data_IF_776051452376
#
_entry.id   IF_776051452376
#
_cell.length_a   1.000
_cell.length_b   1.000
_cell.length_c   1.000
_cell.angle_alpha   90.00
_cell.angle_beta   90.00
_cell.angle_gamma   90.00
#
_symmetry.space_group_name_H-M   'P 1'
#
loop_
_entity.id
_entity.type
_entity.pdbx_description
1 polymer ?
#
# COMPACT_ATOMS: atom_id res chain seq x y z
N UNK A 1 -29.20 1.08 -45.18
CA UNK A 1 -27.49 0.77 -46.23
C UNK A 1 -26.37 0.77 -45.53
N UNK A 2 -26.04 -0.73 -44.70
CA UNK A 2 -24.57 -0.56 -44.58
C UNK A 2 -23.58 -1.59 -45.66
N UNK A 3 -22.27 -1.35 -45.22
CA UNK A 3 -21.58 -2.52 -46.31
C UNK A 3 -20.97 -3.32 -45.42
N UNK A 4 -20.96 -4.75 -45.96
CA UNK A 4 -20.71 -5.87 -45.26
C UNK A 4 -19.10 -6.25 -44.95
N UNK A 5 -18.78 -6.30 -43.90
CA UNK A 5 -17.34 -6.96 -43.27
C UNK A 5 -16.62 -8.37 -44.17
N UNK A 6 -15.73 -8.26 -44.43
CA UNK A 6 -15.27 -9.13 -44.72
C UNK A 6 -14.96 -10.33 -43.93
N UNK A 7 -14.91 -11.48 -43.67
CA UNK A 7 -14.75 -12.83 -43.43
C UNK A 7 -12.80 -13.01 -43.09
N UNK A 8 -12.65 -13.45 -41.97
CA UNK A 8 -11.65 -13.45 -41.55
C UNK A 8 -11.41 -15.05 -41.41
N UNK A 9 -10.91 -16.15 -42.16
CA UNK A 9 -10.87 -17.76 -41.93
C UNK A 9 -10.08 -18.08 -40.78
N UNK A 10 -10.60 -19.15 -40.40
CA UNK A 10 -9.94 -19.49 -39.27
C UNK A 10 -8.54 -20.54 -39.82
N UNK A 11 -7.78 -21.04 -39.53
CA UNK A 11 -7.02 -22.70 -38.99
C UNK A 11 -5.39 -21.96 -38.62
N UNK A 12 -5.45 -22.68 -37.13
CA UNK A 12 -4.23 -22.92 -37.35
C UNK A 12 -3.74 -23.67 -35.43
N UNK A 13 -4.69 -25.04 -35.57
CA UNK A 13 -4.83 -25.97 -34.32
C UNK A 13 -2.98 -26.80 -34.28
N UNK A 14 -2.05 -26.67 -33.43
CA UNK A 14 -1.30 -27.27 -33.00
C UNK A 14 -0.10 -27.22 -31.75
N UNK A 15 -1.60 -28.40 -30.93
CA UNK A 15 -0.50 -29.09 -29.53
C UNK A 15 -0.87 -30.55 -30.19
N UNK A 16 -0.46 -31.43 -29.68
CA UNK A 16 1.00 -31.77 -28.58
C UNK A 16 1.95 -32.46 -28.75
N UNK A 17 2.66 -32.10 -27.77
CA UNK A 17 3.70 -33.24 -27.07
C UNK A 17 3.84 -32.99 -25.46
N UNK A 18 3.20 -34.70 -25.32
CA UNK A 18 3.43 -34.56 -23.87
C UNK A 18 4.52 -35.79 -23.88
N UNK A 19 5.77 -36.23 -22.75
CA UNK A 19 6.54 -36.95 -23.19
C UNK A 19 6.60 -37.05 -21.35
N UNK A 20 5.99 -38.56 -21.32
CA UNK A 20 6.17 -39.37 -20.14
C UNK A 20 7.70 -40.04 -19.81
N UNK A 21 8.07 -39.89 -18.73
CA UNK A 21 9.06 -41.05 -17.95
C UNK A 21 9.17 -40.38 -16.66
N UNK A 22 8.31 -41.16 -15.49
CA UNK A 22 7.99 -42.88 -14.97
C UNK A 22 9.86 -43.29 -14.64
N UNK A 23 9.69 -43.56 -13.87
CA UNK A 23 11.01 -44.31 -12.67
C UNK A 23 11.58 -43.49 -12.19
N UNK A 24 12.30 -43.54 -10.81
CA UNK A 24 12.34 -45.23 -9.92
C UNK A 24 12.55 -44.88 -8.73
N UNK A 25 11.90 -45.29 -7.63
CA UNK A 25 12.15 -46.10 -6.44
C UNK A 25 13.59 -45.32 -5.56
N UNK A 26 12.23 -45.19 -4.36
CA UNK A 26 13.42 -45.89 -3.20
C UNK A 26 14.75 -45.20 -2.14
N UNK A 27 14.49 -44.80 -1.24
CA UNK A 27 15.20 -45.34 -0.13
C UNK A 27 14.38 -44.24 1.18
N UNK A 28 13.57 -45.22 2.28
CA UNK A 28 13.61 -45.40 3.06
C UNK A 28 15.42 -45.60 3.64
N UNK A 29 15.50 -44.35 4.90
CA UNK A 29 16.41 -45.08 6.02
C UNK A 29 15.22 -44.71 7.64
N UNK A 30 15.26 -45.87 8.08
CA UNK A 30 14.64 -46.01 9.29
C UNK A 30 16.03 -45.22 10.18
N UNK A 31 16.18 -44.63 11.68
CA UNK A 31 17.20 -44.48 12.29
C UNK A 31 15.94 -44.48 13.15
N UNK A 32 15.79 -45.50 14.07
CA UNK A 32 15.51 -46.04 15.50
C UNK A 32 16.57 -45.77 15.94
N UNK A 33 16.29 -45.48 17.60
CA UNK A 33 16.41 -46.13 18.92
C UNK A 33 16.75 -44.95 20.04
N UNK A 34 15.99 -45.30 20.95
CA UNK A 34 16.31 -44.73 21.83
C UNK A 34 16.85 -43.68 22.98
N UNK A 35 16.31 -42.97 23.92
CA UNK A 35 15.18 -43.41 24.93
C UNK A 35 15.19 -42.96 26.26
N UNK A 36 14.72 -42.96 27.09
CA UNK A 36 14.85 -42.59 28.52
C UNK A 36 13.45 -41.57 29.04
N UNK A 37 12.42 -42.61 29.44
CA UNK A 37 11.52 -41.45 30.24
C UNK A 37 12.25 -41.40 31.99
N UNK A 38 12.41 -39.87 32.60
CA UNK A 38 12.12 -39.78 33.95
C UNK A 38 11.07 -39.18 34.01
N UNK A 39 9.99 -39.16 35.30
CA UNK A 39 9.05 -39.69 36.32
C UNK A 39 9.90 -39.27 37.41
N UNK A 40 9.72 -37.59 38.20
CA UNK A 40 9.37 -37.67 39.67
C UNK A 40 9.03 -36.37 39.96
N UNK A 41 8.14 -35.87 41.05
CA UNK A 41 6.92 -36.19 41.17
C UNK A 41 5.90 -34.69 41.78
N UNK A 42 5.00 -34.61 42.30
CA UNK A 42 4.43 -33.44 42.61
C UNK A 42 4.95 -32.87 44.61
N UNK A 43 4.83 -31.95 44.59
CA UNK A 43 4.84 -31.83 45.73
C UNK A 43 3.72 -29.97 45.96
N UNK A 44 3.01 -30.38 46.73
CA UNK A 44 1.60 -29.63 46.94
C UNK A 44 1.88 -28.80 47.81
N UNK A 45 2.25 -27.84 47.84
CA UNK A 45 2.27 -26.89 49.10
C UNK A 45 0.74 -25.67 48.71
N UNK A 46 -0.14 -25.87 49.95
CA UNK A 46 -1.39 -24.83 49.65
C UNK A 46 -0.70 -24.14 51.36
N UNK A 47 -0.88 -22.76 51.33
CA UNK A 47 -0.58 -21.68 52.29
C UNK A 47 -1.82 -20.83 51.71
N UNK A 48 -2.83 -20.83 52.70
CA UNK A 48 -3.50 -19.39 52.65
C UNK A 48 -3.31 -18.04 53.30
N UNK A 49 -3.01 -16.98 53.26
CA UNK A 49 -3.15 -15.92 53.54
C UNK A 49 -3.82 -14.91 52.94
N UNK A 50 -5.13 -14.07 53.84
CA UNK A 50 -5.86 -13.24 53.25
C UNK A 50 -5.43 -11.70 53.30
N UNK A 51 -5.57 -10.80 52.64
CA UNK A 51 -6.64 -9.65 52.71
C UNK A 51 -4.89 -8.32 52.24
N UNK A 52 -5.89 -7.46 51.47
CA UNK A 52 -5.61 -6.46 51.60
C UNK A 52 -4.72 -5.06 50.66
N UNK A 53 -4.99 -4.73 49.84
CA UNK A 53 -4.59 -4.02 49.37
C UNK A 53 -3.93 -3.76 47.54
N UNK A 54 -5.04 -3.20 46.88
CA UNK A 54 -4.92 -3.19 44.99
C UNK A 54 -4.31 -2.14 45.18
N UNK A 55 -2.75 -2.22 44.58
CA UNK A 55 -2.50 -0.26 43.70
C UNK A 55 -3.04 -0.84 42.80
N UNK A 56 -3.54 -0.04 41.68
CA UNK A 56 -4.37 0.43 40.51
C UNK A 56 -3.09 0.11 39.75
N UNK A 57 -2.56 -0.98 39.02
CA UNK A 57 -1.52 -0.63 38.06
C UNK A 57 -2.50 -0.50 36.74
N UNK A 58 -2.73 0.76 37.02
CA UNK A 58 -2.43 1.38 35.24
C UNK A 58 -1.34 1.35 34.34
N UNK A 59 -1.70 0.27 33.50
CA UNK A 59 -0.46 0.58 32.49
C UNK A 59 -0.49 -0.46 31.26
N UNK A 60 -2.08 -0.61 30.89
CA UNK A 60 -2.51 -1.11 29.66
C UNK A 60 -3.05 -0.63 28.81
N UNK A 61 -1.79 0.28 27.84
CA UNK A 61 -2.46 1.50 26.48
C UNK A 61 -1.13 0.83 25.93
N UNK A 62 -0.50 -0.05 25.44
CA UNK A 62 0.67 -0.39 24.27
C UNK A 62 0.31 0.92 23.48
N UNK A 63 1.11 1.59 23.57
CA UNK A 63 1.34 3.19 22.31
C UNK A 63 1.39 2.22 20.84
N UNK A 64 0.54 1.78 20.28
CA UNK A 64 0.56 1.14 18.60
C UNK A 64 1.60 2.13 18.09
N UNK A 65 2.82 1.67 18.22
CA UNK A 65 3.95 2.04 17.80
C UNK A 65 3.37 2.82 16.04
N UNK A 66 4.00 3.79 15.86
CA UNK A 66 3.68 4.64 14.69
C UNK A 66 4.42 4.00 13.29
N UNK A 67 5.48 3.42 13.68
CA UNK A 67 5.96 2.12 12.46
C UNK A 67 5.13 1.41 12.00
N UNK A 68 4.25 0.66 12.72
CA UNK A 68 2.93 -0.63 12.78
C UNK A 68 2.44 -0.64 10.92
N UNK A 69 2.21 1.01 10.78
CA UNK A 69 1.20 1.05 10.03
C UNK A 69 1.75 0.80 8.31
N UNK A 70 3.26 0.98 8.09
CA UNK A 70 4.08 0.74 6.75
C UNK A 70 4.49 -0.81 7.05
N UNK A 71 4.99 -1.07 8.97
CA UNK A 71 6.01 -2.17 8.26
C UNK A 71 5.06 -3.38 9.19
N UNK A 72 4.30 -3.61 9.37
CA UNK A 72 3.35 -4.78 10.05
C UNK A 72 3.78 -5.84 9.09
N UNK A 73 4.39 -5.93 7.48
CA UNK A 73 4.64 -6.88 6.83
C UNK A 73 6.01 -7.19 6.33
N UNK A 74 6.87 -6.44 7.01
CA UNK A 74 8.62 -6.47 7.03
C UNK A 74 8.96 -5.56 6.33
N UNK A 75 10.71 -5.36 5.95
CA UNK A 75 11.61 -4.30 5.73
C UNK A 75 11.46 -3.63 4.62
N UNK A 76 10.90 -1.98 4.76
CA UNK A 76 10.66 -1.23 3.32
C UNK A 76 11.92 -2.04 2.45
N UNK A 77 11.10 -1.68 0.97
CA UNK A 77 12.49 -1.66 -0.19
C UNK A 77 12.19 -0.71 -0.87
N UNK A 78 13.96 0.12 -0.55
CA UNK A 78 14.17 1.30 -1.12
C UNK A 78 14.52 1.19 -2.27
N UNK A 79 13.93 1.78 -3.85
CA UNK A 79 14.65 1.84 -5.43
C UNK A 79 15.41 3.14 -5.35
N UNK A 80 16.65 2.85 -5.91
CA UNK A 80 17.21 4.09 -6.34
C UNK A 80 17.27 4.04 -7.87
N UNK A 81 17.27 5.87 -7.60
CA UNK A 81 17.65 6.09 -9.41
C UNK A 81 16.31 5.48 -10.49
N UNK A 82 15.32 5.48 -10.09
CA UNK A 82 14.20 4.66 -11.25
C UNK A 82 13.27 5.48 -11.49
N UNK A 83 12.06 5.61 -12.10
CA UNK A 83 10.93 5.76 -12.71
C UNK A 83 9.82 5.51 -12.16
N UNK A 84 9.06 6.36 -11.30
CA UNK A 84 7.60 5.64 -10.78
C UNK A 84 6.73 6.36 -10.71
N UNK A 85 5.40 5.87 -10.58
CA UNK A 85 4.11 7.51 -9.91
C UNK A 85 4.44 7.40 -8.50
N UNK A 86 4.22 8.67 -7.97
CA UNK A 86 4.08 9.48 -7.03
C UNK A 86 2.59 10.07 -7.22
N UNK A 87 1.84 8.63 -6.11
CA UNK A 87 0.27 8.77 -5.72
C UNK A 87 -0.20 9.07 -4.44
N UNK A 88 1.15 9.93 -3.66
CA UNK A 88 1.13 10.76 -2.41
C UNK A 88 0.41 11.60 -2.72
N UNK A 89 -0.68 12.76 -2.54
CA UNK A 89 -1.74 13.63 -2.23
C UNK A 89 -2.41 13.20 -3.64
N UNK A 90 -2.39 12.33 -4.20
CA UNK A 90 -3.58 12.14 -5.69
C UNK A 90 -5.03 11.86 -5.36
N UNK A 91 -6.02 13.11 -6.27
CA UNK A 91 -7.33 12.13 -5.68
C UNK A 91 -7.45 11.03 -6.99
N UNK A 92 -8.92 10.42 -6.37
CA UNK A 92 -8.59 9.09 -7.34
C UNK A 92 -10.56 9.02 -7.91
N UNK A 93 -10.87 8.62 -8.39
CA UNK A 93 -12.10 8.04 -9.21
C UNK A 93 -12.21 6.49 -8.65
N UNK A 94 -13.65 6.28 -8.22
CA UNK A 94 -13.55 4.89 -7.90
C UNK A 94 -14.73 4.85 -9.16
N UNK A 95 -13.93 3.69 -9.56
CA UNK A 95 -14.99 2.54 -10.43
C UNK A 95 -14.66 0.93 -10.65
N UNK A 96 -15.93 0.58 -9.71
CA UNK A 96 -16.33 -0.88 -10.22
C UNK A 96 -15.10 -1.45 -8.59
N UNK A 97 -15.09 -0.86 -7.30
CA UNK A 97 -14.52 -1.37 -6.49
C UNK A 97 -13.24 -0.97 -6.47
N UNK A 98 -12.71 -0.16 -7.38
CA UNK A 98 -10.98 0.05 -8.00
C UNK A 98 -10.73 1.96 -7.81
N UNK A 99 -9.84 2.24 -7.03
CA UNK A 99 -10.10 3.83 -6.84
C UNK A 99 -8.61 4.02 -8.15
N UNK A 100 -9.02 4.86 -9.05
CA UNK A 100 -7.81 5.50 -10.28
C UNK A 100 -7.38 6.54 -9.93
N UNK A 101 -6.47 6.89 -9.32
CA UNK A 101 -5.51 7.90 -9.14
C UNK A 101 -4.77 8.38 -10.02
N UNK A 102 -5.17 9.88 -10.12
CA UNK A 102 -3.99 10.46 -11.13
C UNK A 102 -2.65 10.93 -10.46
N UNK A 103 -1.47 10.51 -10.93
CA UNK A 103 0.01 10.51 -9.89
C UNK A 103 0.79 11.44 -10.68
N UNK A 104 1.75 11.62 -10.21
CA UNK A 104 2.49 11.94 -10.63
C UNK A 104 3.73 11.06 -11.22
N UNK A 105 4.59 11.18 -12.59
CA UNK A 105 5.89 10.26 -12.90
C UNK A 105 7.19 11.16 -12.18
N UNK A 106 7.47 10.68 -11.66
CA UNK A 106 8.74 10.82 -11.00
C UNK A 106 10.45 9.92 -11.35
N UNK A 107 10.95 10.79 -11.59
CA UNK A 107 12.05 10.06 -11.32
C UNK A 107 13.14 10.52 -9.87
N UNK A 108 14.04 9.15 -9.46
CA UNK A 108 14.56 9.38 -8.25
C UNK A 108 14.80 7.96 -7.36
N UNK A 109 15.00 8.41 -6.05
CA UNK A 109 14.81 7.58 -4.73
C UNK A 109 13.64 7.55 -4.71
N UNK A 110 13.01 5.86 -4.14
CA UNK A 110 11.95 5.72 -3.77
C UNK A 110 11.37 5.09 -2.38
N UNK A 111 10.24 4.60 -1.73
CA UNK A 111 9.85 3.68 -0.92
C UNK A 111 8.83 2.96 -0.92
N UNK A 112 8.75 1.72 -1.03
CA UNK A 112 7.55 1.00 -0.63
C UNK A 112 7.83 -0.28 0.49
N UNK A 113 6.40 -0.50 0.60
CA UNK A 113 6.09 -2.00 1.80
C UNK A 113 6.81 -2.93 1.29
N UNK A 114 6.80 -4.08 1.78
CA UNK A 114 7.81 -5.14 0.87
C UNK A 114 6.94 -5.76 -0.02
N UNK A 115 6.85 -5.49 -1.52
CA UNK A 115 5.81 -6.43 -2.52
C UNK A 115 6.93 -7.31 -3.22
N UNK A 116 6.88 -8.52 -2.93
CA UNK A 116 7.49 -9.58 -3.80
C UNK A 116 6.84 -9.79 -4.93
N UNK A 117 7.04 -10.18 -5.90
CA UNK A 117 6.39 -11.23 -7.16
C UNK A 117 7.21 -11.97 -7.42
N UNK A 118 7.04 -13.04 -8.03
CA UNK A 118 7.68 -14.36 -8.70
C UNK A 118 8.84 -14.65 -8.06
N UNK A 119 10.13 -15.06 -8.45
CA UNK A 119 11.33 -15.26 -7.72
C UNK A 119 12.28 -14.55 -7.60
N UNK A 120 12.55 -13.71 -6.53
CA UNK A 120 13.11 -13.02 -6.04
C UNK A 120 12.81 -12.02 -6.65
N UNK A 121 12.02 -11.09 -7.50
CA UNK A 121 11.48 -9.77 -7.42
C UNK A 121 10.62 -9.03 -6.65
N UNK A 122 10.86 -7.72 -6.95
CA UNK A 122 10.17 -6.91 -5.96
C UNK A 122 9.55 -5.34 -6.89
N UNK A 123 9.34 -4.59 -6.16
CA UNK A 123 8.43 -3.39 -6.59
C UNK A 123 9.75 -2.64 -7.75
N UNK A 124 10.96 -3.05 -7.22
CA UNK A 124 11.98 -1.69 -8.08
C UNK A 124 12.60 -2.87 -8.92
N UNK A 125 12.17 -4.01 -9.30
CA UNK A 125 12.67 -5.12 -10.21
C UNK A 125 11.47 -4.46 -10.81
N UNK A 126 10.37 -4.46 -10.68
CA UNK A 126 9.14 -3.91 -11.54
C UNK A 126 9.15 -2.64 -12.00
N UNK A 127 9.58 -1.78 -11.35
CA UNK A 127 10.15 -0.25 -11.58
C UNK A 127 11.09 -0.11 -13.03
N UNK A 128 12.17 -0.66 -12.71
CA UNK A 128 13.73 -0.92 -13.85
C UNK A 128 12.82 -1.84 -14.82
N UNK A 129 12.16 -2.24 -15.03
CA UNK A 129 11.55 -3.35 -15.98
C UNK A 129 10.19 -2.03 -16.86
N UNK A 130 9.54 -1.82 -16.32
CA UNK A 130 8.30 -0.89 -16.40
C UNK A 130 8.66 0.02 -16.81
N UNK A 131 9.63 1.03 -16.91
CA UNK A 131 9.79 2.38 -17.36
C UNK A 131 10.24 1.98 -18.95
N UNK A 132 11.04 1.19 -19.22
CA UNK A 132 10.73 1.01 -21.12
C UNK A 132 9.62 -0.07 -21.65
N UNK A 133 8.64 -0.30 -20.67
CA UNK A 133 7.67 -1.16 -21.35
C UNK A 133 6.28 -0.58 -20.88
N UNK A 134 6.02 0.95 -20.51
CA UNK A 134 4.73 1.52 -20.48
C UNK A 134 3.93 1.07 -19.25
N UNK A 135 4.50 0.43 -18.46
CA UNK A 135 4.10 0.51 -16.84
C UNK A 135 5.05 0.90 -15.86
N UNK A 136 4.58 1.27 -14.93
CA UNK A 136 5.16 1.67 -13.26
C UNK A 136 4.13 1.25 -12.30
N UNK A 137 4.66 0.86 -11.09
CA UNK A 137 4.41 0.99 -10.02
C UNK A 137 4.67 2.22 -9.15
N UNK A 138 3.72 2.58 -8.32
CA UNK A 138 3.72 3.50 -7.45
C UNK A 138 4.43 3.30 -6.18
N UNK A 139 5.06 4.37 -5.74
CA UNK A 139 5.93 4.36 -4.42
C UNK A 139 6.24 5.80 -4.39
N UNK A 140 6.76 5.66 -2.89
CA UNK A 140 6.48 7.25 -1.92
C UNK A 140 7.76 7.39 -2.40
N UNK A 141 7.58 8.93 -2.37
CA UNK A 141 8.77 9.86 -2.28
C UNK A 141 7.68 11.16 -1.75
N UNK A 142 8.50 12.02 -0.63
CA UNK A 142 8.08 12.82 -0.05
C UNK A 142 7.78 14.24 -1.31
N UNK A 143 6.37 14.70 -1.17
CA UNK A 143 6.00 15.58 -2.08
C UNK A 143 6.43 16.39 -1.84
N UNK A 144 6.57 17.55 -2.67
CA UNK A 144 7.06 18.86 -2.25
C UNK A 144 6.05 19.58 -1.89
N UNK A 145 5.15 19.60 -2.45
CA UNK A 145 3.62 20.24 -2.04
C UNK A 145 3.47 20.49 -0.29
N UNK A 146 4.13 19.13 -0.15
CA UNK A 146 4.08 19.36 1.64
C UNK A 146 5.26 19.73 2.53
N UNK A 147 5.93 20.14 1.87
CA UNK A 147 7.17 21.02 2.42
C UNK A 147 7.55 22.24 3.10
N UNK A 148 7.24 22.68 3.80
CA UNK A 148 6.79 23.59 4.13
C UNK A 148 8.23 24.94 4.64
N UNK A 149 8.21 25.92 4.16
CA UNK A 149 7.13 27.01 4.47
C UNK A 149 6.32 27.04 3.21
N UNK A 150 7.08 26.65 1.98
CA UNK A 150 6.72 27.09 0.69
C UNK A 150 5.70 26.04 0.04
N UNK A 151 5.16 24.79 0.39
CA UNK A 151 4.40 23.91 -0.39
C UNK A 151 2.98 24.05 -0.16
N UNK A 152 2.02 24.09 -1.17
CA UNK A 152 0.66 24.08 -1.18
C UNK A 152 -0.10 22.70 -0.98
N UNK A 153 0.31 21.79 -0.20
CA UNK A 153 -0.34 20.97 0.10
C UNK A 153 -0.07 20.78 1.88
N UNK A 154 -0.72 19.75 2.44
CA UNK A 154 -0.62 19.73 4.20
C UNK A 154 -1.22 17.85 4.17
N UNK A 155 -0.58 17.50 5.30
CA UNK A 155 -0.79 16.10 5.88
C UNK A 155 -2.31 16.58 6.59
N UNK A 156 -3.34 15.92 6.28
CA UNK A 156 -4.55 15.97 7.13
C UNK A 156 -4.93 14.66 7.40
N UNK A 157 -3.97 14.41 8.99
CA UNK A 157 -4.45 13.64 10.40
C UNK A 157 -5.98 13.69 10.54
N UNK A 158 -6.50 12.43 9.88
CA UNK A 158 -8.31 12.28 9.80
C UNK A 158 -8.45 11.91 11.55
N UNK A 159 -9.45 12.07 12.19
CA UNK A 159 -10.03 11.91 13.38
C UNK A 159 -9.86 10.19 13.53
N UNK A 160 -9.12 9.77 14.82
CA UNK A 160 -9.17 8.14 14.93
C UNK A 160 -10.46 7.95 14.93
N UNK A 161 -11.47 8.10 14.97
CA UNK A 161 -12.86 7.59 14.88
C UNK A 161 -12.88 7.21 13.69
N UNK A 162 -12.18 8.12 12.49
CA UNK A 162 -12.61 7.69 11.02
C UNK A 162 -12.36 6.64 10.69
N UNK A 163 -13.62 5.91 9.67
CA UNK A 163 -14.01 4.88 8.69
C UNK A 163 -13.71 5.03 7.63
N UNK A 164 -13.83 6.15 6.96
CA UNK A 164 -13.10 6.60 5.83
C UNK A 164 -12.45 5.55 4.62
N UNK A 165 -13.07 5.29 3.45
CA UNK A 165 -12.39 4.47 2.39
C UNK A 165 -11.59 5.03 1.70
N UNK A 166 -10.01 4.60 1.41
CA UNK A 166 -8.76 5.57 1.23
C UNK A 166 -8.42 4.69 0.03
N UNK A 167 -7.84 5.39 -1.18
CA UNK A 167 -6.87 4.90 -1.99
C UNK A 167 -5.52 4.35 -1.61
N UNK A 168 -4.91 2.66 -1.37
CA UNK A 168 -3.72 2.77 -1.13
C UNK A 168 -3.07 2.42 -2.20
N UNK A 169 -2.51 2.95 -2.79
CA UNK A 169 -1.44 3.18 -4.05
C UNK A 169 -0.25 2.98 -4.11
N UNK A 170 0.23 2.70 -2.53
CA UNK A 170 2.03 1.93 -2.23
C UNK A 170 1.71 0.24 -3.36
N UNK A 171 2.84 0.40 -4.19
CA UNK A 171 2.45 -0.95 -4.95
C UNK A 171 1.61 -0.93 -6.42
N UNK A 172 0.63 0.12 -6.43
CA UNK A 172 -0.25 -0.01 -7.66
C UNK A 172 0.21 0.09 -8.87
N UNK A 173 -0.30 -0.37 -9.80
CA UNK A 173 -0.08 -0.58 -11.19
C UNK A 173 -0.62 0.54 -12.34
N UNK A 174 0.26 1.44 -12.87
CA UNK A 174 -0.06 2.39 -13.49
C UNK A 174 0.54 2.23 -15.10
N UNK A 175 -0.20 2.79 -16.19
CA UNK A 175 0.26 2.58 -17.24
C UNK A 175 0.41 3.82 -18.32
N UNK A 176 1.07 4.04 -18.93
CA UNK A 176 1.83 5.28 -19.45
C UNK A 176 0.88 5.60 -20.71
N UNK A 177 -0.07 4.58 -21.62
CA UNK A 177 -0.72 5.02 -21.84
C UNK A 177 -2.19 6.40 -21.62
N UNK A 178 -2.17 6.46 -20.24
CA UNK A 178 -3.23 7.14 -19.70
C UNK A 178 -2.78 8.81 -20.15
N UNK A 179 -0.81 8.91 -20.46
CA UNK A 179 -0.88 10.12 -20.23
C UNK A 179 -0.78 10.89 -21.35
N UNK A 180 -1.31 12.24 -21.50
CA UNK A 180 -1.89 13.32 -21.83
C UNK A 180 -3.77 13.04 -22.41
N UNK A 181 -4.58 12.06 -21.69
CA UNK A 181 -5.44 11.43 -22.36
C UNK A 181 -6.46 12.38 -20.93
N UNK A 182 -7.72 12.48 -21.49
CA UNK A 182 -9.06 12.43 -20.48
C UNK A 182 -9.22 11.73 -20.10
N UNK A 183 -9.41 11.49 -18.32
CA UNK A 183 -9.96 10.10 -18.10
C UNK A 183 -11.00 10.14 -17.14
N UNK A 184 -11.77 9.53 -16.69
CA UNK A 184 -13.01 9.35 -15.66
C UNK A 184 -12.50 10.22 -14.11
N UNK A 185 -13.10 10.83 -13.67
CA UNK A 185 -12.56 11.74 -13.15
C UNK A 185 -11.36 12.60 -12.67
N UNK A 186 -10.74 12.49 -14.06
CA UNK A 186 -9.47 13.97 -14.01
C UNK A 186 -10.91 15.04 -14.13
N UNK A 187 -10.28 16.27 -13.64
CA UNK A 187 -11.27 17.55 -14.12
C UNK A 187 -10.19 18.08 -15.36
N UNK A 188 -9.62 17.91 -15.94
CA UNK A 188 -8.81 18.32 -16.63
C UNK A 188 -8.09 16.96 -17.60
N UNK A 189 -7.73 16.96 -19.09
CA UNK A 189 -6.29 16.06 -19.51
C UNK A 189 -5.41 16.17 -18.64
N UNK A 190 -4.81 14.64 -18.78
CA UNK A 190 -4.10 14.17 -18.13
C UNK A 190 -2.51 15.11 -18.34
N UNK A 191 -1.52 15.75 -17.61
CA UNK A 191 -0.36 16.24 -17.76
C UNK A 191 0.44 15.32 -18.77
N UNK A 192 1.29 15.95 -19.23
CA UNK A 192 3.03 15.15 -19.76
C UNK A 192 3.43 14.32 -18.94
N UNK A 193 3.52 14.99 -17.08
CA UNK A 193 3.92 13.57 -16.23
C UNK A 193 2.90 13.25 -15.36
N UNK A 194 1.63 12.90 -16.24
CA UNK A 194 0.46 12.37 -15.23
C UNK A 194 0.04 11.12 -15.80
N UNK A 195 0.16 9.90 -14.52
CA UNK A 195 -0.54 8.65 -15.62
C UNK A 195 -1.62 8.50 -14.33
N UNK A 196 -2.74 7.79 -14.74
CA UNK A 196 -3.66 6.65 -13.84
C UNK A 196 -2.60 5.44 -13.18
N UNK A 197 -3.02 5.43 -12.12
CA UNK A 197 -2.51 4.04 -10.93
C UNK A 197 -3.65 3.38 -10.97
N UNK A 198 -3.69 2.17 -10.96
CA UNK A 198 -4.55 1.05 -9.84
C UNK A 198 -4.48 0.94 -8.79
N UNK A 199 -5.38 1.46 -7.54
CA UNK A 199 -4.87 1.52 -6.32
C UNK A 199 -6.52 0.94 -6.10
N UNK A 200 -5.97 -0.22 -5.01
CA UNK A 200 -6.45 -0.84 -3.55
C UNK A 200 -7.91 0.15 -2.89
N UNK A 201 -8.66 -0.54 -2.60
CA UNK A 201 -9.07 0.50 -1.67
C UNK A 201 -9.01 0.05 -0.66
N UNK A 202 -9.12 0.63 0.30
CA UNK A 202 -8.60 0.18 2.07
C UNK A 202 -10.14 0.72 2.81
N UNK A 203 -10.59 0.43 3.54
CA UNK A 203 -10.65 1.48 5.02
C UNK A 203 -10.28 1.68 6.22
N UNK A 204 -10.12 2.73 7.02
CA UNK A 204 -9.36 3.63 7.83
C UNK A 204 -9.90 2.48 9.12
N UNK A 205 -8.64 2.38 10.00
CA UNK A 205 -8.80 1.50 11.09
C UNK A 205 -8.60 2.53 12.35
N UNK A 206 -9.48 2.55 13.13
CA UNK A 206 -9.49 3.67 14.28
C UNK A 206 -8.19 3.45 15.03
N UNK A 207 -7.45 2.57 14.93
CA UNK A 207 -6.10 1.80 15.68
C UNK A 207 -4.80 2.80 15.39
N UNK A 208 -4.57 2.37 13.72
CA UNK A 208 -3.76 2.90 12.95
C UNK A 208 -4.35 4.37 12.54
N UNK A 209 -5.38 4.79 12.57
CA UNK A 209 -5.95 6.31 12.30
C UNK A 209 -5.48 6.09 10.58
N UNK A 210 -5.98 7.33 10.07
CA UNK A 210 -5.42 7.98 8.55
C UNK A 210 -5.25 9.49 8.33
N UNK A 211 -4.31 9.02 7.48
CA UNK A 211 -3.58 10.47 6.95
C UNK A 211 -4.03 10.86 5.88
N UNK A 212 -3.96 11.97 5.08
CA UNK A 212 -4.16 11.54 3.25
C UNK A 212 -3.43 12.99 3.28
N UNK A 213 -3.23 13.56 1.94
CA UNK A 213 -2.33 14.84 1.55
C UNK A 213 -3.30 15.71 0.77
N UNK A 214 -4.04 17.00 1.66
CA UNK A 214 -4.70 18.01 0.66
C UNK A 214 -3.95 19.08 0.57
N UNK A 215 -4.63 20.12 0.32
CA UNK A 215 -4.58 21.38 0.16
C UNK A 215 -4.06 22.14 1.36
N UNK A 216 -3.24 23.50 0.84
CA UNK A 216 -2.56 24.02 2.09
C UNK A 216 -2.78 26.04 1.59
N UNK A 217 -3.35 26.47 2.57
CA UNK A 217 -3.91 26.85 3.65
C UNK A 217 -4.63 25.45 3.94
N UNK A 218 -4.83 24.45 5.16
CA UNK A 218 -5.84 24.38 6.12
C UNK A 218 -7.08 24.34 5.55
N UNK A 219 -7.92 23.50 4.73
CA UNK A 219 -9.65 23.65 4.67
C UNK A 219 -10.15 22.57 5.39
N UNK A 220 -11.04 23.34 6.34
CA UNK A 220 -12.16 22.55 7.08
C UNK A 220 -12.65 21.36 6.43
N UNK A 221 -13.61 22.03 5.41
CA UNK A 221 -14.12 20.82 4.58
C UNK A 221 -13.50 19.72 3.87
N UNK A 222 -11.69 19.48 3.93
CA UNK A 222 -11.04 18.83 3.42
C UNK A 222 -11.16 17.51 4.27
N UNK A 223 -11.14 17.79 6.12
CA UNK A 223 -11.78 16.82 6.69
C UNK A 223 -13.14 16.28 5.97
N UNK A 224 -14.00 16.93 5.28
CA UNK A 224 -15.17 15.48 4.87
C UNK A 224 -14.72 14.16 4.83
N UNK A 225 -13.48 14.50 3.93
CA UNK A 225 -12.63 12.74 3.30
C UNK A 225 -12.54 11.52 4.37
N UNK A 226 -12.45 12.54 5.70
CA UNK A 226 -12.12 11.82 6.44
C UNK A 226 -13.48 10.99 7.32
N UNK A 227 -15.06 11.57 6.17
CA UNK A 227 -15.98 10.92 6.83
C UNK A 227 -16.48 10.33 5.88
N UNK A 228 -16.77 8.67 6.34
CA UNK A 228 -17.35 7.37 5.77
C UNK A 228 -18.76 8.34 4.57
N UNK A 229 -19.11 9.04 4.92
CA UNK A 229 -20.64 9.29 3.90
C UNK A 229 -20.42 10.04 3.04
N UNK A 230 -18.74 10.23 2.37
CA UNK A 230 -18.13 11.06 1.51
C UNK A 230 -16.99 10.17 0.56
N UNK A 231 -16.18 9.54 1.80
CA UNK A 231 -15.58 8.50 1.38
C UNK A 231 -15.66 7.07 1.44
N UNK A 232 -16.05 7.07 0.33
CA UNK A 232 -17.15 5.65 -0.07
C UNK A 232 -16.77 4.96 -1.10
N UNK A 233 -16.85 3.57 -1.37
CA UNK A 233 -16.41 2.51 -2.46
C UNK A 233 -17.46 2.79 -3.88
N UNK A 234 -18.39 3.55 -3.75
CA UNK A 234 -19.40 3.39 -5.13
C UNK A 234 -18.74 3.89 -6.08
N UNK A 235 -18.67 3.63 -7.42
CA UNK A 235 -18.70 3.90 -8.64
C UNK A 235 -18.90 5.35 -8.38
N UNK A 236 -17.84 5.97 -9.11
CA UNK A 236 -18.27 7.53 -9.25
C UNK A 236 -17.72 8.74 -8.30
N UNK A 237 -17.38 7.86 -7.13
CA UNK A 237 -16.93 8.40 -5.68
C UNK A 237 -15.90 8.99 -5.97
N UNK A 238 -15.42 10.09 -5.00
CA UNK A 238 -13.86 10.63 -4.88
C UNK A 238 -13.50 10.22 -3.62
N UNK A 239 -12.29 9.01 -4.08
CA UNK A 239 -10.90 8.94 -2.59
C UNK A 239 -10.11 10.08 -2.71
N UNK A 240 -9.02 9.57 -1.93
CA UNK A 240 -7.94 10.22 -2.26
C UNK A 240 -6.88 9.15 -1.37
N UNK A 241 -5.54 9.42 -1.76
CA UNK A 241 -4.40 8.70 -1.55
C UNK A 241 -4.28 8.85 -0.07
N UNK A 242 -4.35 7.62 0.89
CA UNK A 242 -4.20 7.23 2.21
C UNK A 242 -3.18 6.42 2.95
N UNK A 243 -3.07 6.71 3.92
CA UNK A 243 -1.73 5.67 4.61
C UNK A 243 -2.40 5.70 5.94
N UNK A 244 -1.46 4.92 6.84
CA UNK A 244 -2.02 5.36 8.61
C UNK A 244 -0.92 6.19 9.10
N UNK A 245 -1.51 6.88 10.02
CA UNK A 245 -1.03 8.39 10.77
C UNK A 245 -0.09 7.72 10.99
N UNK A 246 1.38 8.90 10.76
CA UNK A 246 2.60 8.97 10.65
C UNK A 246 4.07 7.93 9.65
N UNK A 247 2.87 7.23 8.18
CA UNK A 247 3.79 7.01 7.33
C UNK A 247 4.32 7.57 6.95
N UNK A 248 3.83 9.10 5.85
CA UNK A 248 4.27 9.91 5.34
C UNK A 248 6.15 10.38 6.33
N UNK A 249 5.82 10.42 7.36
CA UNK A 249 7.50 11.09 7.86
C UNK A 249 8.02 10.02 8.07
N UNK A 250 7.38 8.53 8.22
CA UNK A 250 8.45 7.63 8.58
C UNK A 250 8.85 7.04 7.10
N UNK A 251 8.20 6.68 6.49
CA UNK A 251 8.68 6.30 4.96
C UNK A 251 10.03 7.52 4.40
N UNK A 252 9.33 9.25 4.75
CA UNK A 252 10.23 10.08 4.28
C UNK A 252 11.71 10.04 5.19
N UNK A 253 11.54 9.67 6.52
CA UNK A 253 12.63 9.66 7.17
C UNK A 253 13.86 8.19 6.81
N UNK A 254 12.91 7.02 6.15
CA UNK A 254 13.95 6.05 6.08
C UNK A 254 14.48 6.50 4.63
N UNK A 255 13.78 7.02 3.54
CA UNK A 255 14.42 7.04 2.40
C UNK A 255 15.44 8.41 2.31
N UNK A 256 15.04 9.21 3.26
CA UNK A 256 16.33 10.59 3.04
C UNK A 256 17.19 10.76 4.37
N UNK A 257 17.06 9.94 5.10
CA UNK A 257 17.83 9.79 6.89
C UNK A 257 17.02 11.59 7.90
N UNK A 258 16.37 12.09 6.93
CA UNK A 258 16.00 13.36 8.02
C UNK A 258 14.36 13.48 7.17
N UNK A 259 13.30 14.08 8.02
CA UNK A 259 12.00 14.89 7.65
C UNK A 259 12.14 16.74 7.94
N UNK A 260 12.09 17.33 6.34
CA UNK A 260 11.83 18.47 6.57
C UNK A 260 10.39 18.76 7.26
N UNK A 261 10.38 20.02 7.34
CA UNK A 261 8.99 20.47 7.96
C UNK A 261 7.93 20.54 7.12
N UNK A 262 6.99 19.94 7.65
CA UNK A 262 5.85 19.71 6.72
C UNK A 262 4.31 20.28 7.21
N UNK A 263 3.87 20.91 6.17
CA UNK A 263 2.84 21.39 6.26
C UNK A 263 1.48 20.41 6.86
N UNK A 264 0.81 20.65 7.93
CA UNK A 264 -0.17 19.57 8.78
C UNK A 264 -1.25 19.95 9.48
N UNK A 265 -2.47 19.32 8.95
CA UNK A 265 -3.39 19.81 9.56
C UNK A 265 -4.07 19.08 10.39
N UNK A 266 -4.77 19.30 11.38
CA UNK A 266 -5.36 18.43 12.74
C UNK A 266 -6.56 18.96 13.19
#
# INVERSE_FOLDING_TARGET
MYPPRPAILANGRSKPTARTQAGERRRARRISVNGRASLIPAMLVAALALLAGSPARGADGTGADPLAGIFARGKPVICQDQTYALCAGASCFVFNDVAYCTCGVRNGNSISSPFNYDDNRNICSLNAEGANNGYMASTFSLPDGLKAPSGDQALYVCPRSSRANYAKCDGGICFTSTTGRTFPGADTPLGNDQIVCSCPIERANPIQGLEIIGPYPCQEAFFDNCDRAVATRNTGSRLYDGTSIGSTITGTFLLNGYVPPLNTCR
#
